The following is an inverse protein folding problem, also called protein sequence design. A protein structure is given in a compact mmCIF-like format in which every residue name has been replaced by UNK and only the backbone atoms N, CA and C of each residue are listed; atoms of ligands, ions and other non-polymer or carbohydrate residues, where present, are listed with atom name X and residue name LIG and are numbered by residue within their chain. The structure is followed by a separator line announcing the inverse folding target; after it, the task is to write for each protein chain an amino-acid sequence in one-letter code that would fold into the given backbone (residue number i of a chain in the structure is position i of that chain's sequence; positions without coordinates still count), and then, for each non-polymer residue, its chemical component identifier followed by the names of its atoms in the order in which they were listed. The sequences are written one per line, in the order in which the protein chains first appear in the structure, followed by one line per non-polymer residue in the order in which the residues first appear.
data_IF_845909619909
#
_entry.id   IF_845909619909
#
_cell.length_a   1.000
_cell.length_b   1.000
_cell.length_c   1.000
_cell.angle_alpha   90.00
_cell.angle_beta   90.00
_cell.angle_gamma   90.00
#
_symmetry.space_group_name_H-M   'P 1'
#
loop_
_entity.id
_entity.type
_entity.pdbx_description
1 polymer ?
#
# COMPACT_ATOMS: atom_id res chain seq x y z
N UNK A 1 -44.60 -3.31 -2.03
CA UNK A 1 -43.59 -3.41 -3.11
C UNK A 1 -42.53 -3.98 -2.68
N UNK A 2 -42.59 -4.96 -2.37
CA UNK A 2 -41.03 -5.76 -1.95
C UNK A 2 -39.78 -5.95 -2.67
N UNK A 3 -38.89 -5.56 -2.51
CA UNK A 3 -37.67 -5.89 -3.04
C UNK A 3 -36.94 -6.93 -2.91
N UNK A 4 -36.33 -8.05 -4.13
CA UNK A 4 -36.22 -9.07 -2.85
C UNK A 4 -34.40 -8.94 -3.21
N UNK A 5 -34.29 -9.35 -2.06
CA UNK A 5 -32.33 -9.29 -1.68
C UNK A 5 -31.27 -9.49 -2.79
N UNK A 6 -30.76 -9.00 -3.02
CA UNK A 6 -29.48 -9.16 -4.28
C UNK A 6 -28.25 -10.16 -3.48
N UNK A 7 -28.45 -11.31 -4.11
CA UNK A 7 -27.10 -12.31 -3.99
C UNK A 7 -26.26 -11.14 -4.34
N UNK A 8 -24.81 -11.14 -3.47
CA UNK A 8 -23.49 -11.13 -3.53
C UNK A 8 -22.84 -11.31 -4.74
N UNK A 9 -22.99 -10.92 -5.85
CA UNK A 9 -22.05 -11.39 -7.14
C UNK A 9 -20.91 -11.91 -6.74
N UNK A 10 -20.74 -13.31 -6.46
CA UNK A 10 -19.18 -13.52 -6.42
C UNK A 10 -18.67 -13.80 -7.84
N UNK A 11 -17.75 -12.62 -8.39
CA UNK A 11 -16.81 -12.47 -9.14
C UNK A 11 -16.39 -13.69 -10.01
N UNK A 12 -16.60 -13.66 -10.88
CA UNK A 12 -16.17 -15.14 -11.75
C UNK A 12 -14.55 -15.12 -11.48
N UNK A 13 -14.14 -16.33 -10.68
CA UNK A 13 -12.55 -16.76 -10.31
C UNK A 13 -12.70 -16.73 -11.88
N UNK A 14 -12.27 -16.41 -12.74
CA UNK A 14 -11.35 -16.65 -13.98
C UNK A 14 -10.69 -17.81 -14.02
N UNK A 15 -11.13 -18.99 -14.43
CA UNK A 15 -10.42 -19.96 -15.42
C UNK A 15 -9.52 -19.45 -16.17
N UNK A 16 -8.37 -18.62 -15.87
CA UNK A 16 -7.72 -18.70 -17.04
C UNK A 16 -6.74 -19.50 -16.63
N UNK A 17 -6.43 -20.76 -17.86
CA UNK A 17 -5.99 -21.84 -17.80
C UNK A 17 -4.09 -21.94 -17.55
N UNK A 18 -3.74 -20.50 -17.79
CA UNK A 18 -2.11 -19.85 -17.58
C UNK A 18 -1.94 -18.70 -17.50
N UNK A 19 -2.17 -18.37 -15.51
CA UNK A 19 -1.86 -16.54 -15.63
C UNK A 19 -0.81 -16.08 -16.21
N UNK A 20 -0.40 -14.92 -16.86
CA UNK A 20 0.65 -14.51 -17.52
C UNK A 20 0.79 -13.65 -16.95
N UNK A 21 2.10 -12.72 -17.22
CA UNK A 21 2.67 -11.69 -16.28
C UNK A 21 2.63 -10.49 -17.01
N UNK A 22 1.87 -9.54 -16.08
CA UNK A 22 1.24 -8.55 -16.48
C UNK A 22 2.34 -7.34 -16.69
N UNK A 23 3.07 -7.40 -16.86
CA UNK A 23 4.74 -6.90 -17.12
C UNK A 23 5.05 -7.06 -18.41
N UNK A 24 5.90 -8.04 -18.29
CA UNK A 24 6.52 -9.43 -19.18
C UNK A 24 5.61 -9.83 -20.40
N UNK A 25 4.46 -10.26 -20.14
CA UNK A 25 3.72 -11.44 -20.68
C UNK A 25 4.02 -12.77 -20.23
N UNK A 26 5.42 -13.39 -19.76
CA UNK A 26 5.82 -14.50 -19.75
C UNK A 26 4.25 -15.19 -18.87
N UNK A 27 4.75 -16.42 -19.65
CA UNK A 27 3.54 -17.85 -19.17
C UNK A 27 4.36 -18.56 -18.29
N UNK A 28 5.55 -18.98 -18.12
CA UNK A 28 6.72 -19.47 -17.32
C UNK A 28 7.09 -18.57 -16.23
N UNK A 29 6.40 -18.73 -15.15
CA UNK A 29 7.01 -18.35 -14.05
C UNK A 29 6.33 -19.04 -12.99
N UNK A 30 7.21 -19.95 -12.32
CA UNK A 30 6.51 -20.84 -11.17
C UNK A 30 5.72 -19.88 -10.27
N UNK A 31 5.86 -18.77 -9.88
CA UNK A 31 5.40 -18.13 -8.75
C UNK A 31 4.55 -16.63 -9.26
N UNK A 32 3.34 -16.08 -9.53
CA UNK A 32 2.92 -14.88 -9.52
C UNK A 32 2.73 -14.20 -8.14
N UNK A 33 3.53 -13.05 -8.06
CA UNK A 33 2.68 -12.13 -7.23
C UNK A 33 1.93 -11.00 -7.25
N UNK A 34 0.77 -10.44 -6.49
CA UNK A 34 0.35 -9.60 -6.72
C UNK A 34 0.64 -8.27 -6.28
N UNK A 35 0.78 -7.20 -7.13
CA UNK A 35 1.64 -5.88 -7.08
C UNK A 35 0.17 -4.84 -7.34
N UNK A 36 0.32 -3.51 -6.81
CA UNK A 36 -0.58 -2.22 -6.78
C UNK A 36 0.39 -1.78 -7.92
N UNK A 37 -0.54 -1.83 -9.50
CA UNK A 37 1.13 -0.62 -10.41
C UNK A 37 -0.35 -0.25 -11.01
N UNK A 38 0.09 1.68 -10.90
CA UNK A 38 -0.64 2.56 -11.58
C UNK A 38 -2.24 2.69 -11.04
N UNK A 39 -2.88 2.19 -9.83
CA UNK A 39 -3.70 2.08 -8.86
C UNK A 39 -4.75 0.55 -9.21
N UNK A 40 -3.87 -0.12 -10.11
CA UNK A 40 -4.70 -1.26 -10.15
C UNK A 40 -3.82 -2.41 -9.59
N UNK A 41 -4.52 -3.39 -9.05
CA UNK A 41 -4.15 -4.87 -8.63
C UNK A 41 -3.60 -5.84 -9.79
N UNK A 42 -2.62 -6.36 -10.14
CA UNK A 42 -1.59 -6.61 -11.35
C UNK A 42 -1.12 -8.39 -10.58
N UNK A 43 -1.28 -8.63 -11.65
CA UNK A 43 -0.09 -10.13 -11.27
C UNK A 43 0.91 -10.32 -11.97
N UNK A 44 2.01 -10.54 -11.18
CA UNK A 44 3.53 -9.82 -11.77
C UNK A 44 4.40 -11.16 -11.43
N UNK A 45 5.08 -11.49 -12.79
CA UNK A 45 5.83 -12.93 -12.15
C UNK A 45 7.16 -12.34 -11.25
N UNK A 46 7.50 -13.52 -10.19
CA UNK A 46 8.79 -12.70 -9.44
C UNK A 46 9.94 -12.12 -10.17
N UNK A 47 10.46 -12.08 -11.16
CA UNK A 47 11.67 -11.91 -11.66
C UNK A 47 11.05 -10.20 -11.93
N UNK A 48 9.70 -9.88 -12.30
CA UNK A 48 9.38 -8.57 -12.47
C UNK A 48 8.59 -7.76 -11.34
N UNK A 49 8.65 -8.43 -10.18
CA UNK A 49 8.39 -8.03 -8.81
C UNK A 49 9.97 -7.50 -8.55
N UNK A 50 11.23 -7.72 -8.55
CA UNK A 50 12.13 -7.59 -8.34
C UNK A 50 12.73 -6.16 -9.42
N UNK A 51 13.00 -6.55 -10.26
CA UNK A 51 12.84 -5.46 -11.79
C UNK A 51 12.55 -4.19 -11.24
N UNK A 52 10.92 -4.04 -10.49
CA UNK A 52 9.93 -3.00 -10.71
C UNK A 52 10.42 -2.39 -9.04
N UNK A 53 10.93 -3.11 -8.81
CA UNK A 53 11.74 -2.77 -7.22
C UNK A 53 12.97 -2.93 -6.26
N UNK A 54 14.04 -2.40 -7.74
CA UNK A 54 15.86 -2.69 -7.43
C UNK A 54 16.28 -2.13 -6.28
N UNK A 55 15.44 -0.92 -5.77
CA UNK A 55 15.76 0.15 -4.47
C UNK A 55 15.66 -0.88 -3.19
N UNK A 56 14.74 -2.20 -3.04
CA UNK A 56 14.38 -3.09 -1.78
C UNK A 56 15.14 -4.23 -1.66
N UNK A 57 15.85 -3.99 -2.33
CA UNK A 57 16.89 -5.59 -1.49
C UNK A 57 17.99 -5.37 -2.12
N UNK A 58 19.10 -6.41 -2.08
CA UNK A 58 20.58 -6.72 -2.26
C UNK A 58 20.29 -7.21 -3.45
N UNK A 59 20.99 -7.40 -4.57
CA UNK A 59 20.62 -8.15 -5.61
C UNK A 59 21.89 -9.34 -5.80
N UNK A 60 22.79 -9.30 -4.14
CA UNK A 60 24.02 -10.61 -4.15
C UNK A 60 23.23 -11.41 -3.29
N UNK A 61 22.90 -11.17 -2.02
CA UNK A 61 22.14 -11.65 -0.71
C UNK A 61 20.82 -12.29 -1.10
N UNK A 62 19.95 -11.37 -1.83
CA UNK A 62 18.46 -11.42 -1.60
C UNK A 62 18.06 -10.98 -0.76
N UNK A 63 18.63 -10.13 0.20
CA UNK A 63 18.21 -9.67 1.72
C UNK A 63 16.73 -8.29 1.49
N UNK A 64 15.86 -8.56 1.63
CA UNK A 64 15.18 -7.40 1.71
C UNK A 64 15.48 -6.41 3.01
N UNK A 65 14.95 -5.18 2.59
CA UNK A 65 14.97 -4.00 3.02
C UNK A 65 13.85 -3.93 3.52
N UNK A 66 13.49 -3.62 4.85
CA UNK A 66 12.20 -2.59 5.28
C UNK A 66 11.97 -1.31 5.15
N UNK A 67 13.49 -0.97 5.90
CA UNK A 67 13.52 0.39 5.67
C UNK A 67 15.20 0.63 4.83
N UNK A 68 15.46 0.88 3.96
CA UNK A 68 16.48 1.37 3.97
C UNK A 68 17.72 2.31 3.93
N UNK A 69 16.51 3.31 4.44
CA UNK A 69 17.37 4.55 5.27
C UNK A 69 16.55 5.16 7.02
N UNK A 70 16.18 3.78 7.52
CA UNK A 70 15.52 4.05 8.77
C UNK A 70 16.93 3.45 9.78
N UNK A 71 17.68 4.76 10.46
CA UNK A 71 18.59 4.67 10.75
C UNK A 71 19.26 4.43 12.18
N UNK A 72 20.07 3.61 12.77
CA UNK A 72 20.93 3.35 13.81
C UNK A 72 22.69 4.03 13.55
N UNK A 73 22.90 4.14 12.07
CA UNK A 73 24.22 5.01 11.74
C UNK A 73 23.84 5.43 10.11
N UNK A 74 25.11 6.18 9.89
CA UNK A 74 24.82 6.73 8.32
C UNK A 74 24.50 5.47 7.57
N UNK A 75 23.69 5.38 6.48
CA UNK A 75 23.64 5.06 5.65
C UNK A 75 24.46 4.36 4.48
N UNK A 76 25.11 5.50 3.81
CA UNK A 76 26.05 5.66 3.15
C UNK A 76 27.03 4.73 2.94
N UNK A 77 27.66 4.13 4.43
CA UNK A 77 28.88 3.34 4.43
C UNK A 77 28.24 1.73 4.50
N UNK A 78 27.39 1.48 3.98
CA UNK A 78 26.96 0.10 4.18
C UNK A 78 26.38 -0.64 2.79
N UNK A 79 26.30 0.60 2.15
CA UNK A 79 25.60 0.17 0.16
C UNK A 79 26.35 0.67 -0.93
N UNK A 80 26.28 0.39 -1.60
CA UNK A 80 27.27 0.71 -3.27
C UNK A 80 25.58 1.00 -3.95
N UNK A 81 25.34 2.16 -4.99
CA UNK A 81 24.10 2.00 -5.70
C UNK A 81 24.99 1.67 -7.08
N UNK A 82 24.19 1.38 -7.98
CA UNK A 82 23.97 1.11 -9.45
C UNK A 82 23.96 2.31 -9.89
N UNK A 83 24.84 2.99 -10.85
CA UNK A 83 24.66 3.79 -11.84
C UNK A 83 23.74 3.67 -13.15
N UNK A 84 23.18 2.68 -12.90
CA UNK A 84 22.01 2.25 -14.34
C UNK A 84 20.87 2.23 -13.44
N UNK A 85 20.61 2.16 -12.51
CA UNK A 85 18.86 2.01 -12.06
C UNK A 85 19.59 2.50 -10.36
N UNK A 86 18.27 2.53 -9.59
CA UNK A 86 18.43 2.37 -7.77
C UNK A 86 18.32 1.38 -7.17
N UNK A 87 19.10 0.27 -7.76
CA UNK A 87 19.87 -0.65 -6.98
C UNK A 87 20.47 -0.69 -6.28
N UNK A 88 20.42 -1.14 -4.66
CA UNK A 88 21.04 -0.95 -3.26
C UNK A 88 22.15 -2.36 -3.15
N UNK A 89 23.68 -2.33 -3.17
CA UNK A 89 24.06 -3.74 -3.19
C UNK A 89 24.95 -3.43 -1.87
N UNK A 90 24.52 -4.38 -0.59
CA UNK A 90 25.78 -4.40 0.51
C UNK A 90 26.86 -4.34 0.07
N UNK A 91 27.86 -3.45 0.80
CA UNK A 91 29.05 -3.40 0.42
C UNK A 91 30.12 -5.15 0.96
N UNK A 92 29.70 -5.11 1.94
CA UNK A 92 30.18 -6.69 2.36
C UNK A 92 29.44 -7.80 1.05
N UNK A 93 28.43 -7.72 0.28
CA UNK A 93 28.12 -8.44 -0.50
C UNK A 93 28.86 -8.35 -1.78
N UNK A 94 30.24 -7.55 -1.79
CA UNK A 94 30.66 -7.22 -2.84
C UNK A 94 32.05 -8.24 -2.91
N UNK A 95 32.53 -8.61 -3.95
CA UNK A 95 33.88 -8.89 -3.68
C UNK A 95 35.28 -8.41 -3.43
N UNK A 96 35.83 -9.03 -3.19
CA UNK A 96 37.00 -7.70 -2.78
C UNK A 96 38.63 -8.66 -4.07
N UNK A 97 38.77 -7.26 -4.56
CA UNK A 97 39.01 -6.14 -4.32
C UNK A 97 37.86 -5.50 -5.07
N UNK A 98 37.32 -4.30 -4.10
CA UNK A 98 36.36 -3.66 -4.61
C UNK A 98 36.37 -3.22 -5.72
N UNK A 99 34.85 -3.36 -6.80
CA UNK A 99 34.28 -3.02 -8.23
C UNK A 99 35.23 -1.62 -8.77
N UNK A 100 35.79 -1.44 -9.51
CA UNK A 100 36.27 0.03 -9.70
C UNK A 100 35.00 0.40 -10.34
N UNK A 101 35.07 2.21 -10.10
CA UNK A 101 33.59 3.06 -10.07
C UNK A 101 33.96 3.35 -11.74
N UNK A 102 32.23 2.65 -12.67
CA UNK A 102 31.35 2.58 -11.76
C UNK A 102 30.97 1.24 -11.59
N UNK A 103 30.17 1.11 -10.62
CA UNK A 103 29.02 0.10 -9.73
C UNK A 103 28.36 -0.02 -10.95
N UNK A 104 27.79 -1.59 -11.30
CA UNK A 104 26.71 -2.04 -11.93
C UNK A 104 26.17 -2.99 -11.35
N UNK A 105 24.99 -3.16 -11.09
CA UNK A 105 24.48 -4.02 -10.46
C UNK A 105 24.29 -5.46 -11.40
N UNK A 106 24.20 -6.67 -10.61
CA UNK A 106 23.91 -7.72 -11.87
C UNK A 106 23.25 -7.45 -12.97
N UNK A 107 21.58 -7.41 -12.88
CA UNK A 107 20.75 -7.03 -13.75
C UNK A 107 21.03 -6.12 -14.86
N UNK A 108 21.78 -5.21 -14.14
CA UNK A 108 22.15 -3.87 -15.26
C UNK A 108 23.56 -4.11 -16.10
N UNK A 109 24.47 -5.03 -15.68
CA UNK A 109 25.70 -5.50 -15.66
C UNK A 109 25.41 -6.14 -17.14
N UNK A 110 24.05 -7.28 -17.09
CA UNK A 110 24.41 -8.29 -18.15
C UNK A 110 22.84 -7.88 -18.55
N UNK A 111 23.30 -8.05 -20.23
CA UNK A 111 21.83 -8.17 -20.82
C UNK A 111 20.84 -8.95 -20.84
N UNK A 112 21.43 -10.06 -20.32
CA UNK A 112 20.12 -11.18 -20.33
C UNK A 112 20.40 -11.84 -19.09
N UNK A 113 19.99 -10.76 -17.99
CA UNK A 113 19.99 -11.10 -16.88
C UNK A 113 18.84 -11.91 -16.89
N UNK A 114 18.58 -13.27 -16.06
CA UNK A 114 17.13 -13.68 -15.31
C UNK A 114 18.18 -13.97 -13.76
N UNK A 115 16.56 -13.98 -13.18
CA UNK A 115 16.84 -14.47 -11.24
C UNK A 115 16.52 -15.95 -11.78
N UNK A 116 16.10 -16.55 -12.69
CA UNK A 116 16.15 -17.73 -13.00
C UNK A 116 16.70 -18.08 -14.17
N UNK A 117 17.50 -18.48 -14.56
CA UNK A 117 18.58 -19.07 -15.49
C UNK A 117 18.24 -20.27 -16.05
N UNK A 118 17.82 -21.42 -14.70
CA UNK A 118 16.78 -22.86 -15.59
C UNK A 118 15.77 -22.88 -14.83
N UNK A 119 15.31 -23.15 -15.71
CA UNK A 119 13.47 -23.40 -15.07
C UNK A 119 13.12 -24.48 -15.21
N UNK A 120 14.14 -25.63 -14.63
CA UNK A 120 14.02 -27.06 -14.92
C UNK A 120 14.57 -27.72 -13.82
N UNK A 121 15.63 -27.02 -12.77
CA UNK A 121 15.81 -27.48 -11.83
C UNK A 121 15.47 -27.42 -10.38
N UNK A 122 15.78 -28.09 -9.21
CA UNK A 122 14.90 -28.40 -8.12
C UNK A 122 14.62 -26.97 -6.90
N UNK A 123 14.31 -26.67 -6.63
CA UNK A 123 14.48 -25.71 -5.80
C UNK A 123 15.25 -25.07 -4.99
N UNK A 124 16.39 -24.79 -5.59
CA UNK A 124 17.95 -24.60 -4.79
C UNK A 124 17.42 -23.45 -3.50
N UNK A 125 18.72 -23.69 -2.75
CA UNK A 125 18.51 -22.36 -1.22
C UNK A 125 18.67 -20.83 -2.46
N UNK A 126 19.38 -20.77 -3.12
CA UNK A 126 19.32 -19.17 -3.76
C UNK A 126 17.86 -19.13 -4.31
N UNK A 127 16.80 -20.29 -4.67
CA UNK A 127 16.07 -19.45 -5.78
C UNK A 127 15.05 -19.42 -4.89
N UNK A 128 15.47 -20.00 -3.18
CA UNK A 128 14.53 -19.80 -2.46
C UNK A 128 14.59 -18.10 -1.57
N UNK A 129 15.88 -17.79 -1.38
CA UNK A 129 16.06 -16.44 -1.07
C UNK A 129 15.32 -15.75 -2.29
N UNK A 130 14.83 -15.90 -3.81
CA UNK A 130 15.25 -14.91 -4.57
C UNK A 130 13.48 -15.05 -4.14
N UNK A 131 12.51 -15.73 -4.00
CA UNK A 131 11.25 -16.34 -3.41
C UNK A 131 10.88 -15.23 -2.50
N UNK A 132 11.26 -15.87 -1.83
CA UNK A 132 11.42 -15.32 -0.27
C UNK A 132 11.46 -13.63 -0.49
N UNK A 133 12.68 -13.20 -0.68
CA UNK A 133 12.82 -11.82 -1.32
C UNK A 133 11.78 -11.03 -1.86
N UNK A 134 11.17 -11.85 -3.26
CA UNK A 134 9.82 -11.22 -3.89
C UNK A 134 8.97 -11.50 -3.31
N UNK A 135 8.83 -12.12 -2.41
CA UNK A 135 7.43 -12.03 -1.35
C UNK A 135 7.36 -11.22 -0.47
N UNK A 136 8.63 -10.99 0.11
CA UNK A 136 8.74 -9.60 0.85
C UNK A 136 8.21 -8.02 0.40
N UNK A 137 9.24 -8.11 -1.01
CA UNK A 137 8.91 -6.82 -1.83
C UNK A 137 7.23 -6.64 -1.76
N UNK A 138 6.98 -7.87 -2.43
CA UNK A 138 4.88 -8.02 -2.80
C UNK A 138 4.05 -7.33 -1.72
N UNK A 139 4.57 -7.88 -0.42
CA UNK A 139 4.01 -7.98 1.23
C UNK A 139 4.23 -6.76 1.59
N UNK A 140 5.38 -6.10 1.32
CA UNK A 140 5.59 -4.04 1.73
C UNK A 140 4.77 -3.45 0.85
N UNK A 141 4.54 -3.95 -0.33
CA UNK A 141 4.15 -2.75 -1.79
C UNK A 141 2.32 -3.19 -1.74
N UNK A 142 1.64 -4.54 -0.66
CA UNK A 142 0.60 -4.20 -0.85
C UNK A 142 0.41 -3.31 0.86
N UNK A 143 1.06 -3.82 1.66
CA UNK A 143 0.80 -2.90 2.89
C UNK A 143 1.05 -1.76 2.41
N UNK A 144 1.76 -1.09 1.89
CA UNK A 144 1.79 0.41 1.67
C UNK A 144 0.49 0.82 0.80
N UNK A 145 0.08 0.21 -0.13
CA UNK A 145 -1.09 0.21 -1.08
C UNK A 145 -2.20 0.58 -0.14
N UNK A 146 -2.99 -0.68 0.42
CA UNK A 146 -3.88 -0.84 1.78
C UNK A 146 -3.51 0.54 2.58
N UNK A 147 -2.56 1.00 2.95
CA UNK A 147 -2.36 2.38 3.64
C UNK A 147 -2.86 3.24 2.94
N UNK A 148 -2.24 3.43 1.73
CA UNK A 148 -2.90 4.38 1.09
C UNK A 148 -4.86 4.23 0.53
N UNK A 149 -4.92 3.11 0.51
CA UNK A 149 -6.43 3.19 0.06
C UNK A 149 -7.12 2.97 1.29
N UNK A 150 -6.64 3.06 2.52
CA UNK A 150 -7.39 3.63 3.78
C UNK A 150 -7.47 5.04 4.03
N UNK A 151 -6.85 5.61 3.93
CA UNK A 151 -6.13 7.27 4.10
C UNK A 151 -7.60 7.78 3.35
N UNK A 152 -7.41 7.09 1.88
CA UNK A 152 -8.22 7.95 0.39
C UNK A 152 -9.85 7.62 0.90
N UNK A 153 -10.23 6.45 1.77
CA UNK A 153 -12.12 6.14 2.29
C UNK A 153 -11.98 6.82 3.23
N UNK A 154 -10.96 6.88 4.05
CA UNK A 154 -11.01 7.91 5.11
C UNK A 154 -11.57 9.20 4.95
N UNK A 155 -10.22 9.72 4.59
CA UNK A 155 -11.08 11.15 3.38
C UNK A 155 -12.27 11.59 2.74
N UNK A 156 -12.82 10.67 1.72
CA UNK A 156 -13.87 10.25 1.45
C UNK A 156 -15.24 10.59 1.95
N UNK A 157 -14.94 9.56 3.25
CA UNK A 157 -16.09 9.59 4.26
C UNK A 157 -16.29 10.77 5.16
N UNK A 158 -15.28 11.60 5.52
CA UNK A 158 -14.94 13.04 5.76
C UNK A 158 -15.52 13.71 5.10
N UNK A 159 -15.48 14.05 3.78
CA UNK A 159 -15.93 15.04 2.74
C UNK A 159 -17.17 14.69 2.47
N UNK A 160 -18.05 13.63 2.23
CA UNK A 160 -19.34 13.10 2.19
C UNK A 160 -19.70 13.74 3.29
N UNK A 161 -19.58 13.39 4.84
CA UNK A 161 -20.32 13.60 5.79
C UNK A 161 -20.55 14.92 5.91
N UNK A 162 -19.25 15.91 5.04
CA UNK A 162 -19.57 17.43 5.88
C UNK A 162 -20.67 18.04 4.25
N UNK A 163 -20.60 17.12 3.45
CA UNK A 163 -21.35 18.07 2.33
C UNK A 163 -22.64 17.42 2.69
N UNK A 164 -23.22 15.91 3.23
CA UNK A 164 -24.51 15.89 3.54
C UNK A 164 -25.06 16.91 4.97
N UNK A 165 -24.21 17.40 5.92
CA UNK A 165 -24.06 18.47 6.97
C UNK A 165 -24.97 19.98 6.16
N UNK A 166 -23.70 20.11 5.33
CA UNK A 166 -24.04 21.51 4.36
C UNK A 166 -25.49 21.27 3.77
N UNK A 167 -25.78 19.91 3.32
CA UNK A 167 -26.82 20.34 2.61
C UNK A 167 -27.96 20.01 3.19
N UNK A 168 -27.98 19.20 4.35
CA UNK A 168 -29.40 19.64 5.75
C UNK A 168 -29.54 21.08 6.08
N UNK A 169 -27.99 21.66 6.39
CA UNK A 169 -28.34 23.14 6.54
C UNK A 169 -28.88 23.65 5.66
N UNK A 170 -28.82 23.83 4.43
CA UNK A 170 -29.11 24.28 3.63
C UNK A 170 -30.97 23.87 3.45
N UNK A 171 -32.01 22.77 3.42
CA UNK A 171 -32.59 22.90 3.54
C UNK A 171 -33.25 23.11 4.74
N UNK A 172 -33.28 23.09 5.96
CA UNK A 172 -33.38 23.65 7.17
C UNK A 172 -33.74 24.92 6.56
N UNK A 173 -32.71 25.76 6.25
CA UNK A 173 -32.74 26.81 6.05
C UNK A 173 -34.09 27.25 4.65
N UNK A 174 -34.20 26.62 3.86
CA UNK A 174 -35.35 26.83 3.03
C UNK A 174 -36.79 26.48 3.51
N UNK A 175 -36.56 25.68 4.68
CA UNK A 175 -38.14 25.12 5.60
C UNK A 175 -38.29 26.70 6.26
N UNK A 176 -37.53 27.41 6.82
CA UNK A 176 -37.40 29.07 7.69
C UNK A 176 -38.63 29.51 6.60
N UNK A 177 -37.33 29.89 5.51
CA UNK A 177 -37.79 30.82 4.87
C UNK A 177 -39.76 30.60 3.87
N UNK A 178 -39.38 29.40 3.58
CA UNK A 178 -40.94 28.85 3.19
C UNK A 178 -41.87 29.29 4.55
N UNK A 179 -41.81 29.10 5.78
CA UNK A 179 -42.66 29.33 6.68
C UNK A 179 -43.07 30.72 6.78
N UNK A 180 -42.10 31.44 6.90
CA UNK A 180 -41.87 33.02 6.93
C UNK A 180 -42.55 33.27 6.06
N UNK A 181 -42.56 33.16 4.74
CA UNK A 181 -43.61 33.16 3.16
C UNK A 181 -44.82 32.91 3.55
N UNK A 182 -45.20 31.77 4.17
CA UNK A 182 -46.36 31.50 3.88
C UNK A 182 -47.32 32.16 4.99
N UNK A 183 -46.70 32.63 6.39
CA UNK A 183 -46.94 33.38 7.49
C UNK A 183 -47.34 35.34 7.25
N UNK A 184 -46.63 35.11 5.68
CA UNK A 184 -47.27 36.48 5.53
C UNK A 184 -46.31 37.89 6.10
N UNK A 185 -44.75 37.15 7.16
CA UNK A 185 -43.73 37.97 7.57
C UNK A 185 -42.93 38.19 7.05
N UNK A 186 -43.02 38.40 5.64
CA UNK A 186 -42.22 39.12 4.45
C UNK A 186 -41.73 40.73 4.60
N UNK A 187 -40.69 40.66 5.37
CA UNK A 187 -40.46 41.74 5.85
C UNK A 187 -39.90 42.25 7.76
N UNK A 188 -40.19 40.90 8.30
CA UNK A 188 -39.50 40.43 9.80
C UNK A 188 -38.06 40.81 9.97
N UNK A 189 -37.28 40.30 9.27
CA UNK A 189 -36.18 39.16 9.51
C UNK A 189 -35.20 40.03 8.99
N UNK A 190 -34.23 41.36 9.47
CA UNK A 190 -32.91 41.61 9.04
C UNK A 190 -32.00 40.51 9.60
N UNK A 191 -31.73 39.74 8.62
CA UNK A 191 -30.30 38.72 8.65
C UNK A 191 -29.53 39.18 9.46
N UNK A 192 -29.59 38.45 10.80
CA UNK A 192 -28.62 38.74 11.69
C UNK A 192 -26.98 38.03 11.44
N UNK A 193 -26.78 38.11 10.54
CA UNK A 193 -25.15 37.51 10.46
C UNK A 193 -24.22 36.93 11.50
N UNK A 194 -25.02 35.84 11.34
CA UNK A 194 -23.99 34.91 11.88
C UNK A 194 -22.60 34.93 11.32
N UNK A 195 -22.06 35.98 11.31
CA UNK A 195 -20.22 35.66 11.41
C UNK A 195 -19.88 34.16 12.33
N UNK A 196 -19.34 33.39 11.37
CA UNK A 196 -18.01 32.64 11.12
C UNK A 196 -18.08 31.44 10.20
N UNK A 197 -18.06 32.01 8.96
CA UNK A 197 -17.58 31.42 7.89
C UNK A 197 -15.94 32.40 8.02
N UNK A 198 -14.83 31.55 8.04
CA UNK A 198 -13.33 32.06 8.06
C UNK A 198 -13.15 31.90 6.89
N UNK A 199 -13.64 32.66 5.77
CA UNK A 199 -13.31 32.96 4.38
C UNK A 199 -11.32 33.13 4.53
N UNK A 200 -10.34 32.63 4.84
CA UNK A 200 -9.27 32.71 4.68
C UNK A 200 -8.96 32.61 3.39
N UNK A 201 -9.24 33.80 2.43
CA UNK A 201 -8.77 33.89 0.62
C UNK A 201 -7.29 34.20 1.04
N UNK A 202 -6.37 32.96 0.86
CA UNK A 202 -4.88 33.29 0.64
C UNK A 202 -4.78 33.36 -0.63
N UNK A 203 -4.17 33.74 -1.25
CA UNK A 203 -3.77 34.18 -2.51
C UNK A 203 -3.36 32.89 -3.26
N UNK A 204 -3.49 32.22 -4.91
CA UNK A 204 -2.67 31.50 -5.52
C UNK A 204 -1.18 32.29 -5.70
N UNK A 205 -0.65 32.14 -5.15
CA UNK A 205 1.28 31.71 -5.57
C UNK A 205 1.78 30.79 -5.13
N UNK A 206 1.50 29.99 -6.21
CA UNK A 206 2.32 28.50 -6.61
C UNK A 206 4.08 28.69 -5.91
N UNK A 207 4.04 28.42 -4.65
CA UNK A 207 5.62 28.22 -4.05
C UNK A 207 5.68 27.07 -3.31
N UNK A 208 6.72 25.66 -4.62
CA UNK A 208 6.82 24.53 -4.38
C UNK A 208 7.88 24.47 -2.89
N UNK A 209 7.49 23.04 -2.41
CA UNK A 209 8.41 22.69 -1.45
C UNK A 209 7.91 22.42 0.33
N UNK A 210 8.13 20.98 0.73
CA UNK A 210 8.49 20.43 1.87
C UNK A 210 7.09 20.36 3.09
N UNK A 211 6.82 19.76 3.08
CA UNK A 211 6.97 18.61 4.50
C UNK A 211 6.60 19.03 6.20
N UNK A 212 6.07 18.17 6.64
CA UNK A 212 5.94 18.08 7.66
C UNK A 212 4.85 18.41 9.34
N UNK A 213 4.04 17.46 9.64
CA UNK A 213 4.23 17.63 11.12
C UNK A 213 3.26 18.41 11.43
N UNK A 214 1.72 17.93 11.74
CA UNK A 214 1.15 18.63 12.98
C UNK A 214 0.49 17.49 13.37
N UNK A 215 0.57 16.38 14.59
CA UNK A 215 -0.15 15.51 15.20
C UNK A 215 -0.87 16.78 16.27
N UNK A 216 -2.30 16.44 16.58
CA UNK A 216 -2.83 17.23 17.25
C UNK A 216 -4.40 15.74 17.12
N UNK A 217 -4.86 15.23 18.42
CA UNK A 217 -5.34 14.62 18.88
C UNK A 217 -7.14 15.29 19.03
N UNK A 218 -8.00 14.91 18.68
CA UNK A 218 -9.13 15.48 18.75
C UNK A 218 -10.05 14.22 19.18
N UNK A 219 -10.16 14.00 20.43
CA UNK A 219 -11.40 12.65 20.95
C UNK A 219 -12.71 13.50 20.22
N UNK A 220 -13.01 12.93 19.73
CA UNK A 220 -14.62 13.16 19.31
C UNK A 220 -15.40 11.90 19.43
N UNK A 221 -16.12 11.63 20.56
CA UNK A 221 -16.68 10.04 20.93
C UNK A 221 -17.93 10.23 20.45
N UNK A 222 -18.12 9.56 19.31
CA UNK A 222 -19.03 9.23 18.14
C UNK A 222 -19.65 7.52 19.07
N UNK A 223 -20.60 7.40 19.40
CA UNK A 223 -21.32 6.30 20.05
C UNK A 223 -21.91 5.99 18.61
N UNK A 224 -21.12 4.52 18.31
CA UNK A 224 -21.55 3.89 17.12
C UNK A 224 -22.86 2.53 17.62
N UNK A 225 -23.57 2.02 16.76
CA UNK A 225 -24.52 1.04 16.70
C UNK A 225 -23.92 -0.31 16.82
N UNK A 226 -24.12 -1.32 17.64
CA UNK A 226 -23.69 -2.77 17.99
C UNK A 226 -22.76 -3.22 17.40
N UNK A 227 -22.31 -4.06 18.09
CA UNK A 227 -21.25 -5.36 17.59
C UNK A 227 -21.68 -6.38 16.52
N UNK A 228 -20.46 -6.40 16.06
CA UNK A 228 -20.59 -7.80 14.55
C UNK A 228 -19.35 -8.78 15.21
N UNK A 229 -19.76 -9.93 15.80
CA UNK A 229 -19.25 -10.90 16.03
C UNK A 229 -17.69 -10.98 15.55
N UNK A 230 -16.74 -11.33 15.86
CA UNK A 230 -15.23 -11.61 15.87
C UNK A 230 -15.46 -12.83 15.41
N UNK A 231 -14.84 -13.32 13.89
CA UNK A 231 -14.52 -14.93 13.69
C UNK A 231 -13.60 -15.52 14.86
N UNK A 232 -13.02 -16.93 15.12
CA UNK A 232 -11.93 -17.32 16.20
C UNK A 232 -10.82 -17.51 15.50
N UNK A 233 -9.42 -16.82 16.17
CA UNK A 233 -8.53 -17.60 15.52
C UNK A 233 -8.24 -18.62 15.81
N UNK A 234 -7.27 -19.44 14.90
CA UNK A 234 -6.98 -20.57 15.41
C UNK A 234 -6.09 -21.35 16.14
N UNK A 235 -6.55 -22.20 16.84
CA UNK A 235 -5.49 -22.25 18.57
C UNK A 235 -4.62 -22.88 17.90
N UNK A 236 -3.28 -22.83 17.74
CA UNK A 236 -2.24 -23.59 17.44
C UNK A 236 -1.97 -24.24 19.02
N UNK A 237 -2.67 -25.88 18.72
CA UNK A 237 -2.23 -26.44 20.12
C UNK A 237 -0.53 -26.93 20.16
N UNK A 238 0.28 -26.15 20.55
CA UNK A 238 1.93 -26.99 21.35
C UNK A 238 1.23 -27.93 21.63
N UNK A 239 1.78 -29.52 20.97
CA UNK A 239 2.07 -30.42 21.50
C UNK A 239 3.70 -30.70 22.08
N UNK A 240 3.68 -30.89 22.96
CA UNK A 240 4.73 -31.37 23.56
C UNK A 240 5.25 -32.71 23.69
N UNK A 241 5.90 -33.15 22.69
CA UNK A 241 6.67 -34.53 22.84
C UNK A 241 7.64 -34.53 23.52
N UNK A 242 7.94 -34.79 24.35
CA UNK A 242 9.12 -35.20 24.76
C UNK A 242 9.57 -36.94 24.38
N UNK A 243 10.35 -37.05 23.52
CA UNK A 243 11.10 -38.34 23.19
C UNK A 243 12.59 -38.27 23.64
N UNK A 244 12.30 -39.21 24.60
CA UNK A 244 13.28 -39.92 25.22
C UNK A 244 14.09 -40.31 24.47
N UNK A 245 15.76 -40.33 24.94
CA UNK A 245 16.62 -41.00 24.68
C UNK A 245 16.32 -42.52 24.40
N UNK A 246 16.77 -43.44 23.35
CA UNK A 246 17.57 -44.40 23.62
C UNK A 246 18.74 -44.90 22.77
N UNK A 247 19.47 -44.85 23.56
CA UNK A 247 21.34 -45.44 23.17
C UNK A 247 20.71 -46.96 22.94
N UNK A 248 21.57 -47.63 21.85
CA UNK A 248 22.57 -48.94 21.62
C UNK A 248 22.79 -48.64 20.08
#
# INVERSE_FOLDING_TARGET
MNLPPTKPSLLPLDTALNPECAHCASKDSRLFHRLWIRGMSRRVCTSCVLLLHPSSFCPYCFQFFDHPLSNTSAPAHRFLSCTKCSSLTHLDCLPSPLPSSPFLCPPCSQPNFSFFPDSISSLDKRHALILLCACKVASAAASKSLALARTRVERTVREAALARKRARDSLDHCSILDKIKRLGLEGTLEVSNARNLGTHHNNVVCKKEELNSFTGQSKVNVKGPSEVPLLPRPVIKSGNNEGKLLTR
#
